data_IF_936049269897
#
_entry.id   IF_936049269897
#
_cell.length_a   1.000
_cell.length_b   1.000
_cell.length_c   1.000
_cell.angle_alpha   90.00
_cell.angle_beta   90.00
_cell.angle_gamma   90.00
#
_symmetry.space_group_name_H-M   'P 1'
#
loop_
_entity.id
_entity.type
_entity.pdbx_description
1 polymer ?
#
# COMPACT_ATOMS: atom_id res chain seq x y z
N UNK A 1 -16.94 11.25 -32.12
CA UNK A 1 -16.52 10.66 -30.74
C UNK A 1 -15.68 9.69 -30.52
N UNK A 2 -14.40 10.21 -29.96
CA UNK A 2 -13.74 9.21 -29.61
C UNK A 2 -13.95 8.88 -28.07
N UNK A 3 -14.18 7.20 -28.16
CA UNK A 3 -14.43 6.79 -26.12
C UNK A 3 -13.25 7.09 -26.06
N UNK A 4 -13.25 7.89 -24.55
CA UNK A 4 -11.86 7.73 -23.59
C UNK A 4 -11.14 6.15 -23.39
N UNK A 5 -10.28 5.73 -23.48
CA UNK A 5 -10.14 4.49 -22.67
C UNK A 5 -10.30 4.73 -21.07
N UNK A 6 -11.58 3.53 -20.90
CA UNK A 6 -11.69 3.29 -19.86
C UNK A 6 -10.38 3.57 -18.75
N UNK A 7 -10.70 4.52 -17.86
CA UNK A 7 -9.54 4.48 -16.98
C UNK A 7 -9.68 3.36 -16.50
N UNK A 8 -8.28 2.91 -15.93
CA UNK A 8 -7.96 1.64 -15.41
C UNK A 8 -8.20 1.41 -14.15
N UNK A 9 -8.29 0.79 -13.20
CA UNK A 9 -8.86 0.38 -12.07
C UNK A 9 -7.40 1.47 -10.91
N UNK A 10 -8.59 2.39 -10.37
CA UNK A 10 -7.28 3.55 -9.61
C UNK A 10 -6.86 2.66 -8.72
N UNK A 11 -5.69 3.20 -8.20
CA UNK A 11 -5.42 2.99 -7.53
C UNK A 11 -5.49 3.12 -5.85
N UNK A 12 -6.36 2.19 -4.84
CA UNK A 12 -7.32 2.81 -3.50
C UNK A 12 -6.55 3.20 -3.01
N UNK A 13 -6.86 4.41 -2.67
CA UNK A 13 -6.06 5.28 -1.24
C UNK A 13 -6.91 5.34 -0.12
N UNK A 14 -5.89 5.01 1.05
CA UNK A 14 -6.51 4.58 2.50
C UNK A 14 -7.12 6.19 2.54
N UNK A 15 -6.40 7.33 2.69
CA UNK A 15 -7.25 8.59 3.04
C UNK A 15 -8.56 8.75 2.58
N UNK A 16 -8.68 8.65 0.62
CA UNK A 16 -9.77 8.56 0.06
C UNK A 16 -10.66 7.80 0.66
N UNK A 17 -10.42 6.88 1.12
CA UNK A 17 -11.63 5.57 1.57
C UNK A 17 -12.01 6.14 2.51
N UNK A 18 -11.64 6.79 3.87
CA UNK A 18 -11.95 6.71 5.14
C UNK A 18 -12.82 8.03 5.10
N UNK A 19 -12.40 8.87 4.66
CA UNK A 19 -13.16 10.07 4.02
C UNK A 19 -14.49 9.88 2.95
N UNK A 20 -14.31 9.11 1.94
CA UNK A 20 -15.14 9.18 1.48
C UNK A 20 -16.52 8.48 2.47
N UNK A 21 -16.01 7.16 3.11
CA UNK A 21 -17.24 6.42 3.84
C UNK A 21 -17.72 7.22 4.86
N UNK A 22 -16.90 8.61 5.64
CA UNK A 22 -17.22 9.40 6.74
C UNK A 22 -18.30 10.48 6.21
N UNK A 23 -17.89 10.66 4.58
CA UNK A 23 -18.74 11.61 4.20
C UNK A 23 -20.14 11.26 3.38
N UNK A 24 -19.90 9.97 3.10
CA UNK A 24 -21.24 9.04 3.06
C UNK A 24 -22.26 8.74 4.11
N UNK A 25 -21.30 8.58 5.37
CA UNK A 25 -22.12 8.73 6.92
C UNK A 25 -22.82 9.75 7.15
N UNK A 26 -22.39 11.02 6.76
CA UNK A 26 -22.48 12.40 7.24
C UNK A 26 -21.88 12.94 8.48
N UNK A 27 -21.10 12.16 8.59
CA UNK A 27 -20.45 12.33 9.60
C UNK A 27 -19.29 13.67 10.02
N UNK A 28 -18.75 14.49 10.68
CA UNK A 28 -18.43 15.36 11.05
C UNK A 28 -16.44 14.30 11.19
N UNK A 29 -15.80 15.04 11.28
CA UNK A 29 -14.02 14.06 11.72
C UNK A 29 -14.21 13.87 13.35
N UNK A 30 -14.83 15.06 14.39
CA UNK A 30 -14.97 14.59 15.30
C UNK A 30 -15.60 13.29 15.36
N UNK A 31 -17.07 13.03 14.99
CA UNK A 31 -17.78 12.14 14.90
C UNK A 31 -17.48 10.74 14.71
N UNK A 32 -16.96 10.96 13.43
CA UNK A 32 -16.18 9.25 12.79
C UNK A 32 -14.76 8.91 14.08
N UNK A 33 -13.97 10.29 14.79
CA UNK A 33 -13.35 10.29 15.74
C UNK A 33 -13.75 8.98 16.95
N UNK A 34 -14.62 9.83 17.89
CA UNK A 34 -15.50 9.38 18.78
C UNK A 34 -15.76 8.10 18.52
N UNK A 35 -16.43 7.87 17.34
CA UNK A 35 -17.27 6.58 17.15
C UNK A 35 -16.08 5.42 17.06
N UNK A 36 -14.62 6.02 16.44
CA UNK A 36 -13.67 5.08 16.65
C UNK A 36 -12.90 4.51 17.24
N UNK A 37 -12.98 5.55 18.73
CA UNK A 37 -11.79 5.55 19.90
C UNK A 37 -10.89 6.19 19.91
N UNK A 38 -10.74 7.62 18.62
CA UNK A 38 -9.61 7.75 18.33
C UNK A 38 -9.65 9.36 18.61
N UNK A 39 -8.63 10.33 18.52
CA UNK A 39 -8.87 11.63 18.98
C UNK A 39 -9.18 12.61 17.08
N UNK A 40 -9.89 13.70 16.97
CA UNK A 40 -10.19 13.98 15.82
C UNK A 40 -8.71 14.60 15.01
N UNK A 41 -7.50 14.78 15.48
CA UNK A 41 -6.68 14.89 15.20
C UNK A 41 -5.92 13.93 14.33
N UNK A 42 -6.19 12.73 14.71
CA UNK A 42 -5.77 11.43 14.01
C UNK A 42 -6.38 11.28 13.18
N UNK A 43 -7.85 11.35 12.59
CA UNK A 43 -8.59 11.39 11.42
C UNK A 43 -7.93 12.78 10.92
N UNK A 44 -7.77 13.95 10.94
CA UNK A 44 -7.19 14.96 9.73
C UNK A 44 -5.95 14.38 9.39
N UNK A 45 -5.19 13.65 10.05
CA UNK A 45 -3.82 13.24 10.02
C UNK A 45 -3.70 12.19 8.76
N UNK A 46 -5.17 11.19 8.82
CA UNK A 46 -5.17 10.11 8.03
C UNK A 46 -5.95 10.79 6.99
N UNK A 47 -6.72 11.72 6.71
CA UNK A 47 -7.27 12.09 6.01
C UNK A 47 -6.56 13.38 4.31
N UNK A 48 -5.95 13.70 5.24
CA UNK A 48 -4.97 14.73 4.68
C UNK A 48 -3.65 14.33 3.93
N UNK A 49 -3.24 12.44 4.00
CA UNK A 49 -2.24 11.59 4.10
C UNK A 49 -1.04 11.84 4.45
N UNK A 50 -1.30 12.48 5.91
CA UNK A 50 0.33 12.61 6.32
C UNK A 50 0.70 11.74 6.84
N UNK A 51 -0.30 10.61 7.61
CA UNK A 51 0.46 9.82 7.93
C UNK A 51 -0.84 8.57 7.45
N UNK A 52 0.37 7.17 6.71
CA UNK A 52 -0.75 5.77 6.13
C UNK A 52 -1.03 5.31 7.49
N UNK A 53 -2.46 5.15 7.32
CA UNK A 53 -3.44 4.30 8.39
C UNK A 53 -3.40 2.59 8.46
N UNK A 54 -3.15 1.60 8.99
CA UNK A 54 -2.82 0.39 9.05
C UNK A 54 -3.76 -0.19 8.51
N UNK A 55 -3.65 -1.10 7.89
CA UNK A 55 -4.72 -2.34 7.41
C UNK A 55 -6.00 -2.62 8.52
N UNK A 56 -5.75 -2.33 10.19
CA UNK A 56 -6.42 -3.15 10.98
C UNK A 56 -7.29 -1.21 11.36
N UNK A 57 -6.66 0.09 11.85
CA UNK A 57 -6.71 1.17 11.36
C UNK A 57 -7.72 1.69 10.46
N UNK A 58 -7.31 1.50 9.34
CA UNK A 58 -8.52 1.88 8.20
C UNK A 58 -9.64 1.25 8.08
N UNK A 59 -9.95 -0.33 8.27
CA UNK A 59 -10.65 -0.97 8.55
C UNK A 59 -12.39 -0.62 10.22
N UNK A 60 -10.84 -0.60 10.82
CA UNK A 60 -12.06 0.08 11.85
C UNK A 60 -12.92 1.62 12.30
N UNK A 61 -12.05 2.41 11.19
CA UNK A 61 -12.31 3.43 10.88
C UNK A 61 -13.91 3.56 10.20
N UNK A 62 -13.76 2.65 8.72
CA UNK A 62 -14.81 2.46 7.99
C UNK A 62 -16.28 1.79 8.40
N UNK A 63 -15.25 0.41 9.68
CA UNK A 63 -16.58 0.07 10.61
C UNK A 63 -17.51 1.51 11.37
N UNK A 64 -16.62 1.72 12.10
CA UNK A 64 -17.27 3.05 12.81
C UNK A 64 -17.83 4.09 12.12
N UNK A 65 -17.85 4.24 10.80
CA UNK A 65 -18.82 5.22 9.35
C UNK A 65 -20.27 4.06 9.19
N UNK A 66 -20.15 2.80 9.51
CA UNK A 66 -21.42 1.75 9.23
C UNK A 66 -21.15 1.02 8.35
N UNK A 67 -19.52 1.05 7.47
CA UNK A 67 -19.21 0.60 6.08
C UNK A 67 -18.50 -1.07 6.80
N UNK A 68 -18.69 -1.85 6.00
CA UNK A 68 -17.41 -3.03 5.43
C UNK A 68 -16.71 -2.62 4.21
N UNK A 69 -15.27 -2.72 4.29
CA UNK A 69 -14.35 -3.06 3.02
C UNK A 69 -13.99 -4.31 2.95
N UNK A 70 -14.05 -4.65 1.51
CA UNK A 70 -13.69 -6.09 1.06
C UNK A 70 -12.28 -5.66 0.19
N UNK A 71 -11.00 -5.81 0.43
CA UNK A 71 -9.91 -6.12 -0.49
C UNK A 71 -10.06 -7.32 -1.17
N UNK A 72 -9.68 -6.87 -2.91
CA UNK A 72 -10.11 -8.10 -3.64
C UNK A 72 -8.96 -8.33 -4.56
N UNK A 73 -7.85 -9.15 -5.19
CA UNK A 73 -7.28 -9.07 -5.82
C UNK A 73 -7.72 -9.46 -7.31
N UNK A 74 -7.53 -8.28 -8.42
CA UNK A 74 -7.55 -8.69 -9.41
C UNK A 74 -6.35 -8.58 -10.43
N UNK A 75 -6.22 -9.70 -11.70
CA UNK A 75 -5.18 -10.00 -12.50
C UNK A 75 -5.01 -8.40 -12.58
N UNK A 76 -3.24 -8.48 -12.78
CA UNK A 76 -2.74 -7.56 -13.62
C UNK A 76 -2.15 -7.95 -14.42
N UNK A 77 -1.09 -7.08 -15.31
CA UNK A 77 -0.07 -7.51 -16.40
C UNK A 77 0.75 -6.96 -16.00
N UNK A 78 1.65 -7.34 -14.75
CA UNK A 78 3.24 -7.25 -14.18
C UNK A 78 4.35 -7.09 -15.66
N UNK A 79 4.80 -6.45 -15.37
CA UNK A 79 6.22 -6.00 -15.82
C UNK A 79 7.07 -7.13 -15.95
N UNK A 80 7.62 -7.36 -17.06
CA UNK A 80 8.56 -8.75 -16.99
C UNK A 80 9.38 -8.52 -15.59
N UNK A 81 9.65 -9.87 -15.07
CA UNK A 81 10.35 -9.79 -14.37
C UNK A 81 11.85 -9.56 -14.86
N UNK A 82 12.00 -8.85 -14.16
CA UNK A 82 14.07 -8.30 -14.51
C UNK A 82 15.27 -9.42 -14.73
N UNK A 83 15.77 -9.26 -15.55
CA UNK A 83 16.36 -10.81 -15.77
C UNK A 83 17.60 -10.50 -14.99
N UNK A 84 17.02 -11.56 -13.73
CA UNK A 84 18.32 -11.89 -12.97
C UNK A 84 19.52 -12.67 -13.18
N UNK A 85 18.92 -13.31 -14.45
CA UNK A 85 20.39 -14.01 -14.57
C UNK A 85 21.49 -13.29 -15.25
N UNK A 86 20.87 -12.26 -15.79
CA UNK A 86 22.43 -11.63 -15.97
C UNK A 86 23.17 -10.93 -14.55
N UNK A 87 22.50 -10.30 -13.19
CA UNK A 87 23.26 -9.93 -12.61
C UNK A 87 23.96 -11.08 -11.49
N UNK A 88 23.43 -12.61 -11.03
CA UNK A 88 24.26 -13.38 -10.98
C UNK A 88 25.57 -13.51 -11.78
N UNK A 89 25.40 -14.04 -13.19
CA UNK A 89 26.70 -14.10 -13.54
C UNK A 89 27.98 -12.98 -13.44
N UNK A 90 27.92 -11.82 -12.82
CA UNK A 90 28.85 -10.88 -12.86
C UNK A 90 29.10 -10.88 -11.41
N UNK A 91 29.08 -11.53 -10.36
CA UNK A 91 29.75 -11.58 -9.10
C UNK A 91 30.60 -11.92 -9.17
N UNK A 92 32.01 -11.35 -9.33
CA UNK A 92 33.04 -12.00 -9.43
C UNK A 92 33.42 -13.34 -8.56
N UNK A 93 34.13 -14.55 -8.22
CA UNK A 93 34.26 -15.17 -6.99
C UNK A 93 35.12 -14.98 -6.27
N UNK A 94 34.90 -14.05 -5.50
CA UNK A 94 35.54 -13.51 -4.26
C UNK A 94 36.05 -14.91 -3.44
N UNK A 95 37.57 -15.58 -3.92
CA UNK A 95 38.12 -15.89 -3.16
C UNK A 95 38.50 -17.48 -3.47
N UNK A 96 38.42 -18.09 -3.66
CA UNK A 96 39.46 -19.61 -4.20
C UNK A 96 40.37 -19.21 -4.21
N UNK A 97 41.43 -18.83 -3.37
CA UNK A 97 42.64 -18.24 -3.27
C UNK A 97 43.10 -18.88 -1.75
N UNK A 98 43.48 -20.11 -1.13
CA UNK A 98 45.00 -20.41 -0.64
C UNK A 98 44.63 -22.03 -0.78
N UNK A 99 45.62 -22.76 -1.49
CA UNK A 99 46.61 -23.77 -0.62
C UNK A 99 47.68 -23.79 -2.50
N UNK A 100 48.70 -23.22 -2.42
CA UNK A 100 49.98 -23.54 -3.03
C UNK A 100 51.14 -23.43 -2.89
N UNK A 101 51.51 -23.51 -1.06
CA UNK A 101 52.48 -23.75 -0.81
C UNK A 101 53.01 -25.52 -0.45
N UNK A 102 53.69 -25.78 -1.61
CA UNK A 102 54.45 -27.01 -1.24
C UNK A 102 55.29 -27.50 -2.38
N UNK A 103 56.95 -27.37 -2.42
CA UNK A 103 58.01 -28.33 -2.85
C UNK A 103 58.10 -27.05 -4.37
N UNK A 104 59.43 -26.96 -4.38
CA UNK A 104 60.79 -27.34 -4.02
C UNK A 104 62.00 -26.90 -4.46
#
# INVERSE_FOLDING_TARGET
MVEAPARGPQPVVASELIRDARLRAGLTQVQLAARAGVTQSVISTYENGRREPSLAALQRLVRAAGFEATIDLLPADPPPLPDRAAAVRDRPDRGRHRRADRAG
#
